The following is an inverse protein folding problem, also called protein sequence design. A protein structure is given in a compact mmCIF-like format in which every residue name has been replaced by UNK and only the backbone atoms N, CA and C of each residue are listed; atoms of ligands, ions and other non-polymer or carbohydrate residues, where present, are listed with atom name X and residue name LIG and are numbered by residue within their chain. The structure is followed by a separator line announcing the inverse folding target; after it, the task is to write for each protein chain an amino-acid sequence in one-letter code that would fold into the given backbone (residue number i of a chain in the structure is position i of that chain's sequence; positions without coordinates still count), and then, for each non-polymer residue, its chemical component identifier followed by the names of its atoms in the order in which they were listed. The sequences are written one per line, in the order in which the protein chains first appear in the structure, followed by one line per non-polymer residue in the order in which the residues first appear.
data_IF_010117602767
#
_entry.id   IF_010117602767
#
_cell.length_a   1.000
_cell.length_b   1.000
_cell.length_c   1.000
_cell.angle_alpha   90.00
_cell.angle_beta   90.00
_cell.angle_gamma   90.00
#
_symmetry.space_group_name_H-M   'P 1'
#
loop_
_entity.id
_entity.type
_entity.pdbx_description
1 polymer ?
#
# COMPACT_ATOMS: atom_id res chain seq x y z
N UNK A 1 14.83 11.06 -31.05
CA UNK A 1 16.04 10.51 -29.74
C UNK A 1 15.42 11.47 -28.96
N UNK A 2 14.95 11.16 -27.60
CA UNK A 2 14.95 11.35 -26.06
C UNK A 2 14.56 12.53 -25.92
N UNK A 3 13.62 13.22 -25.38
CA UNK A 3 13.41 14.11 -24.55
C UNK A 3 13.84 13.45 -23.00
N UNK A 4 14.48 13.84 -22.28
CA UNK A 4 15.13 13.98 -20.92
C UNK A 4 13.81 14.87 -20.13
N UNK A 5 12.79 13.85 -19.25
CA UNK A 5 11.44 14.75 -19.07
C UNK A 5 12.21 14.68 -17.69
N UNK A 6 12.42 15.87 -16.92
CA UNK A 6 12.76 16.13 -15.44
C UNK A 6 11.83 15.62 -14.60
N UNK A 7 12.61 14.52 -13.65
CA UNK A 7 11.84 14.44 -12.52
C UNK A 7 11.86 14.95 -11.19
N UNK A 8 10.58 15.28 -10.73
CA UNK A 8 10.82 16.99 -9.88
C UNK A 8 10.81 15.72 -8.70
N UNK A 9 11.76 15.74 -7.79
CA UNK A 9 12.17 15.32 -6.28
C UNK A 9 11.06 16.36 -5.52
N UNK A 10 10.35 16.14 -5.24
CA UNK A 10 9.37 16.55 -3.66
C UNK A 10 10.23 16.16 -2.59
N UNK A 11 11.28 16.39 -2.08
CA UNK A 11 11.61 16.04 -0.50
C UNK A 11 10.71 16.30 0.42
N UNK A 12 9.83 14.93 0.77
CA UNK A 12 9.34 15.18 2.32
C UNK A 12 9.79 14.48 2.97
N UNK A 13 10.52 15.76 4.20
CA UNK A 13 11.86 15.20 5.20
C UNK A 13 10.63 14.71 6.27
N UNK A 14 10.54 13.16 6.49
CA UNK A 14 9.70 12.32 7.92
C UNK A 14 10.89 12.34 8.75
N UNK A 15 10.92 13.04 9.95
CA UNK A 15 11.67 13.10 11.36
C UNK A 15 11.10 11.95 12.05
N UNK A 16 11.43 10.59 11.93
CA UNK A 16 11.15 9.38 12.98
C UNK A 16 12.03 8.80 13.39
N UNK A 17 12.30 9.36 14.55
CA UNK A 17 12.51 8.60 16.12
C UNK A 17 11.59 8.19 16.60
N UNK A 18 11.54 6.90 16.33
CA UNK A 18 10.21 5.88 17.00
C UNK A 18 11.33 4.57 16.62
N UNK A 19 12.17 4.11 17.77
CA UNK A 19 11.78 2.29 17.99
C UNK A 19 10.28 1.80 18.19
N UNK A 20 9.93 1.61 17.27
CA UNK A 20 8.67 0.65 16.91
C UNK A 20 9.36 -0.68 17.03
N UNK A 21 9.32 -1.50 18.16
CA UNK A 21 9.76 -2.73 18.53
C UNK A 21 9.96 -3.46 17.31
N UNK A 22 11.35 -4.20 16.79
CA UNK A 22 11.43 -4.46 15.64
C UNK A 22 10.45 -6.35 15.76
N UNK A 23 9.69 -6.75 16.33
CA UNK A 23 8.37 -7.33 16.39
C UNK A 23 7.31 -7.30 15.41
N UNK A 24 6.97 -6.62 14.19
CA UNK A 24 5.86 -6.57 13.60
C UNK A 24 6.18 -7.57 12.37
N UNK A 25 5.31 -8.01 12.43
CA UNK A 25 4.72 -9.11 10.94
C UNK A 25 5.16 -8.30 9.75
N UNK A 26 6.00 -8.39 8.46
CA UNK A 26 5.87 -7.66 7.38
C UNK A 26 4.53 -8.11 6.72
N UNK A 27 4.02 -6.52 6.46
CA UNK A 27 3.01 -6.20 5.71
C UNK A 27 2.41 -7.42 4.46
N UNK A 28 3.65 -8.23 3.70
CA UNK A 28 3.36 -9.17 2.53
C UNK A 28 3.70 -10.42 3.09
N UNK A 29 4.08 -10.56 4.21
CA UNK A 29 4.04 -11.95 5.08
C UNK A 29 2.68 -12.75 5.11
N UNK A 30 2.77 -14.40 5.20
CA UNK A 30 1.47 -15.13 5.81
C UNK A 30 1.07 -14.26 6.98
N UNK A 31 1.87 -13.81 7.78
CA UNK A 31 1.42 -13.80 9.40
C UNK A 31 0.31 -11.68 8.97
N UNK A 32 1.41 -11.12 8.58
CA UNK A 32 1.61 -10.21 8.25
C UNK A 32 -0.59 -9.84 7.62
N UNK A 33 -0.57 -10.78 6.55
CA UNK A 33 -1.82 -10.47 5.19
C UNK A 33 -3.04 -11.23 6.62
N UNK A 34 -2.76 -12.18 7.67
CA UNK A 34 -3.55 -13.06 8.02
C UNK A 34 -4.14 -11.89 9.05
N UNK A 35 -3.21 -11.08 9.79
CA UNK A 35 -3.44 -10.00 10.32
C UNK A 35 -4.40 -8.85 9.56
N UNK A 36 -4.48 -8.72 8.28
CA UNK A 36 -5.30 -7.90 7.73
C UNK A 36 -6.62 -8.40 7.34
N UNK A 37 -6.45 -9.40 7.84
CA UNK A 37 -7.98 -10.43 7.31
C UNK A 37 -8.54 -9.94 8.26
N UNK A 38 -8.26 -10.47 9.81
CA UNK A 38 -8.74 -10.53 10.78
C UNK A 38 -9.38 -9.41 11.37
N UNK A 39 -8.87 -8.10 10.65
CA UNK A 39 -9.00 -6.83 10.89
C UNK A 39 -10.80 -6.41 10.17
N UNK A 40 -10.74 -7.14 8.79
CA UNK A 40 -11.82 -7.23 7.93
C UNK A 40 -12.95 -8.02 8.23
N UNK A 41 -12.55 -8.92 9.57
CA UNK A 41 -13.89 -10.18 9.57
C UNK A 41 -14.50 -9.44 11.06
N UNK A 42 -14.18 -8.42 11.75
CA UNK A 42 -14.69 -7.82 12.88
C UNK A 42 -15.69 -6.93 12.30
N UNK A 43 -16.28 -6.28 13.03
CA UNK A 43 -17.17 -5.17 13.29
C UNK A 43 -16.23 -3.92 12.40
N UNK A 44 -16.72 -2.94 11.98
CA UNK A 44 -18.21 -2.15 10.86
C UNK A 44 -17.92 -3.26 9.60
N UNK A 45 -16.85 -4.14 9.39
CA UNK A 45 -16.92 -4.70 8.31
C UNK A 45 -17.44 -6.23 7.71
N UNK A 46 -18.01 -6.84 9.04
CA UNK A 46 -18.83 -7.94 8.78
C UNK A 46 -19.60 -7.68 8.08
N UNK A 47 -19.46 -8.89 6.65
CA UNK A 47 -20.71 -8.88 5.68
C UNK A 47 -20.54 -7.55 4.21
N UNK A 48 -19.87 -6.85 5.00
CA UNK A 48 -20.04 -5.64 3.67
C UNK A 48 -19.71 -6.21 2.31
N UNK A 49 -20.03 -5.12 1.38
CA UNK A 49 -19.13 -5.16 0.11
C UNK A 49 -18.29 -4.19 -0.02
N UNK A 50 -17.26 -4.31 -0.18
CA UNK A 50 -16.01 -3.22 -0.58
C UNK A 50 -15.98 -2.51 -1.63
N UNK A 51 -16.10 -1.45 -1.59
CA UNK A 51 -15.70 -0.76 -3.21
C UNK A 51 -14.14 -0.55 -3.26
N UNK A 52 -13.52 -0.96 -1.95
CA UNK A 52 -11.59 -0.38 -1.95
C UNK A 52 -11.09 -1.25 -0.59
N UNK A 53 -10.21 -2.06 -0.64
CA UNK A 53 -9.84 -2.35 0.81
C UNK A 53 -8.32 -1.96 0.53
N UNK A 54 -7.32 -0.92 0.81
CA UNK A 54 -5.96 -0.87 1.55
C UNK A 54 -5.13 -1.53 2.39
N UNK A 55 -4.22 -2.19 2.63
CA UNK A 55 -3.78 -2.49 3.54
C UNK A 55 -2.25 -1.52 3.28
N UNK A 56 -2.04 -1.25 4.84
CA UNK A 56 -0.87 -0.18 5.04
C UNK A 56 0.06 -0.98 6.03
N UNK A 57 1.55 -0.57 5.26
CA UNK A 57 2.09 -0.66 5.95
C UNK A 57 2.87 0.50 7.01
N UNK A 58 3.53 0.70 8.46
CA UNK A 58 4.03 1.74 9.11
C UNK A 58 4.31 2.86 8.69
N UNK A 59 5.85 3.38 9.13
CA UNK A 59 5.87 4.58 8.46
C UNK A 59 7.08 4.44 7.11
N UNK A 60 7.76 5.82 6.92
CA UNK A 60 7.99 5.24 5.50
C UNK A 60 9.54 4.15 5.93
N UNK A 61 9.51 3.60 4.65
CA UNK A 61 10.72 2.63 4.63
C UNK A 61 10.56 1.20 5.96
N UNK A 62 9.36 1.32 6.49
CA UNK A 62 8.74 0.09 7.33
C UNK A 62 8.04 -0.45 6.52
N UNK A 63 8.09 -2.06 6.73
CA UNK A 63 7.70 -2.86 5.91
C UNK A 63 6.18 -3.84 6.77
N UNK A 64 6.64 -3.46 8.16
CA UNK A 64 5.59 -4.15 9.05
C UNK A 64 4.17 -3.86 9.16
N UNK A 65 3.15 -4.88 8.85
CA UNK A 65 1.74 -4.47 8.72
C UNK A 65 1.22 -3.49 9.91
N UNK A 66 0.65 -2.16 9.85
CA UNK A 66 -0.09 -1.25 10.61
C UNK A 66 -1.25 -1.52 10.73
N UNK A 67 -2.27 -1.22 9.70
CA UNK A 67 -3.21 -1.21 9.51
C UNK A 67 -4.48 -1.74 7.87
N UNK A 68 -5.09 -1.28 7.95
CA UNK A 68 -6.46 -1.74 6.84
C UNK A 68 -7.56 -0.23 7.00
N UNK A 69 -7.21 -0.15 5.79
CA UNK A 69 -8.49 1.04 5.53
C UNK A 69 -9.41 0.55 4.39
N UNK A 70 -11.01 0.14 4.96
CA UNK A 70 -11.68 -0.31 3.63
C UNK A 70 -12.71 0.82 3.41
N UNK A 71 -13.24 1.00 2.36
CA UNK A 71 -14.52 1.35 1.87
C UNK A 71 -15.55 0.74 1.33
N UNK A 72 -16.34 1.34 2.00
CA UNK A 72 -17.92 0.30 1.56
C UNK A 72 -19.42 1.57 1.57
N UNK A 73 -20.55 1.38 0.98
CA UNK A 73 -21.55 1.92 0.74
C UNK A 73 -22.31 1.46 2.41
N UNK A 74 -22.30 2.35 3.37
CA UNK A 74 -23.56 2.68 4.05
C UNK A 74 -24.82 2.69 4.25
N UNK A 75 -25.79 1.72 4.16
CA UNK A 75 -27.29 1.76 3.14
C UNK A 75 -28.29 2.81 4.78
N UNK A 76 -27.20 2.72 5.94
CA UNK A 76 -28.11 3.50 6.88
C UNK A 76 -27.87 5.27 7.01
N UNK A 77 -26.60 5.44 5.65
CA UNK A 77 -26.57 7.04 6.01
C UNK A 77 -26.69 7.22 4.16
N UNK A 78 -26.89 6.35 3.43
CA UNK A 78 -26.83 6.29 1.84
C UNK A 78 -25.95 7.00 1.31
N UNK A 79 -24.53 6.77 2.07
CA UNK A 79 -23.23 7.41 1.85
C UNK A 79 -22.35 6.41 1.49
N UNK A 80 -20.97 6.41 0.57
CA UNK A 80 -19.91 5.60 0.81
C UNK A 80 -18.97 5.79 2.29
N UNK A 81 -18.29 5.22 3.05
CA UNK A 81 -17.89 5.11 4.23
C UNK A 81 -16.61 4.78 4.29
N UNK A 82 -15.43 5.33 4.42
CA UNK A 82 -14.34 5.17 4.79
C UNK A 82 -13.55 5.25 5.86
N UNK A 83 -12.78 4.16 6.47
CA UNK A 83 -12.54 3.15 7.71
C UNK A 83 -11.62 3.00 8.09
N UNK A 84 -10.24 3.18 8.74
CA UNK A 84 -9.59 2.68 9.31
C UNK A 84 -9.59 1.51 10.41
N UNK A 85 -8.76 0.64 10.40
CA UNK A 85 -8.73 -0.55 11.62
C UNK A 85 -7.55 -0.37 11.78
N UNK A 86 -6.69 -1.02 13.04
CA UNK A 86 -5.54 -1.57 13.38
C UNK A 86 -5.31 -2.14 14.78
N UNK A 87 -4.60 -2.82 15.24
CA UNK A 87 -4.65 -3.54 16.45
C UNK A 87 -4.61 -2.07 17.78
N UNK A 88 -4.64 -0.80 17.46
CA UNK A 88 -4.68 0.15 18.59
C UNK A 88 -6.30 0.53 18.63
N UNK A 89 -6.98 0.34 17.05
CA UNK A 89 -8.98 0.06 17.39
C UNK A 89 -8.95 0.58 15.78
N UNK A 90 -10.36 1.13 16.04
CA UNK A 90 -10.83 1.68 14.50
C UNK A 90 -10.99 3.29 15.21
N UNK A 91 -10.59 3.85 13.42
CA UNK A 91 -11.10 4.87 13.55
C UNK A 91 -11.98 5.80 13.67
N UNK A 92 -12.62 6.85 13.48
CA UNK A 92 -13.72 7.37 13.17
C UNK A 92 -13.99 7.37 12.11
N UNK A 93 -15.35 6.71 11.32
CA UNK A 93 -15.70 6.72 9.76
C UNK A 93 -15.77 8.00 9.24
N UNK A 94 -15.25 8.16 7.83
CA UNK A 94 -15.01 9.09 7.08
C UNK A 94 -16.39 9.08 6.14
N UNK A 95 -17.11 9.78 6.51
CA UNK A 95 -18.27 9.61 5.52
C UNK A 95 -18.48 11.01 4.13
N UNK A 96 -18.22 10.18 2.72
CA UNK A 96 -18.07 10.82 1.79
C UNK A 96 -19.30 12.07 1.20
N UNK A 97 -18.88 13.02 1.29
CA UNK A 97 -19.93 14.43 0.95
C UNK A 97 -20.31 14.02 -0.64
N UNK A 98 -19.98 13.32 -1.20
CA UNK A 98 -20.16 12.82 -2.74
C UNK A 98 -21.39 12.00 -3.11
N UNK A 99 -21.83 11.54 -4.37
CA UNK A 99 -22.02 10.45 -4.59
C UNK A 99 -21.88 9.58 -4.52
N UNK A 100 -22.79 8.63 -3.86
CA UNK A 100 -21.99 7.02 -4.08
C UNK A 100 -21.40 6.33 -5.06
N UNK A 101 -20.39 5.93 -4.92
CA UNK A 101 -19.42 5.11 -5.90
C UNK A 101 -20.18 4.30 -6.87
N UNK A 102 -19.66 4.48 -7.99
CA UNK A 102 -20.50 3.35 -9.20
C UNK A 102 -19.26 2.67 -9.14
N UNK A 103 -18.41 2.34 -8.49
CA UNK A 103 -17.23 1.53 -8.40
C UNK A 103 -17.84 0.10 -8.20
N UNK A 104 -17.20 -1.05 -8.67
CA UNK A 104 -17.73 -2.81 -8.62
C UNK A 104 -17.38 -3.13 -7.53
N UNK A 105 -17.90 -3.90 -6.52
CA UNK A 105 -17.93 -4.40 -5.10
C UNK A 105 -17.68 -5.59 -5.76
N UNK A 106 -16.92 -5.95 -4.12
CA UNK A 106 -16.30 -7.38 -3.40
C UNK A 106 -16.45 -7.78 -2.55
N UNK A 107 -16.29 -8.71 -1.94
CA UNK A 107 -16.72 -9.47 -0.88
C UNK A 107 -14.65 -9.78 0.03
N UNK A 108 -14.91 -10.01 0.99
CA UNK A 108 -13.69 -10.39 1.85
C UNK A 108 -13.07 -11.43 0.95
N UNK A 109 -13.67 -12.50 0.99
CA UNK A 109 -13.93 -14.00 0.43
C UNK A 109 -12.80 -13.87 -1.02
N UNK A 110 -13.06 -12.79 -1.84
CA UNK A 110 -12.77 -12.46 -2.97
C UNK A 110 -11.31 -11.72 -3.22
N UNK A 111 -11.01 -11.54 -1.91
CA UNK A 111 -9.48 -10.91 -2.08
C UNK A 111 -8.38 -11.80 -1.78
N UNK A 112 -7.29 -11.88 -2.94
CA UNK A 112 -6.28 -13.21 -3.33
C UNK A 112 -5.20 -12.75 -2.53
N UNK A 113 -5.47 -12.87 -0.59
CA UNK A 113 -4.13 -12.55 0.15
C UNK A 113 -3.10 -13.52 0.16
N UNK A 114 -3.75 -14.95 -0.28
CA UNK A 114 -2.49 -16.19 -0.67
C UNK A 114 -1.41 -15.94 -1.84
N UNK A 115 -2.15 -14.96 -2.74
CA UNK A 115 -1.32 -14.69 -3.66
C UNK A 115 -0.07 -13.57 -3.64
N UNK A 116 -0.57 -13.03 -3.22
CA UNK A 116 0.27 -11.76 -2.58
C UNK A 116 1.33 -11.62 -2.12
N UNK A 117 2.03 -12.34 -1.74
CA UNK A 117 3.34 -12.86 -1.26
C UNK A 117 4.30 -13.59 -2.29
N UNK A 118 3.78 -14.52 -3.09
CA UNK A 118 4.10 -15.00 -4.55
C UNK A 118 4.34 -13.98 -6.15
N UNK A 119 3.58 -13.15 -5.78
CA UNK A 119 3.14 -12.04 -6.28
C UNK A 119 4.45 -10.93 -6.11
N UNK A 120 4.31 -10.19 -5.26
CA UNK A 120 5.36 -9.37 -4.89
C UNK A 120 6.90 -9.86 -5.01
N UNK A 121 7.05 -11.30 -4.73
CA UNK A 121 8.41 -12.02 -4.89
C UNK A 121 8.79 -11.64 -6.50
N UNK A 122 8.11 -11.77 -7.04
CA UNK A 122 8.17 -11.70 -8.84
C UNK A 122 8.30 -10.37 -8.96
N UNK A 123 7.31 -9.21 -8.50
CA UNK A 123 7.65 -7.68 -8.68
C UNK A 123 8.54 -7.25 -8.19
N UNK A 124 8.85 -7.62 -7.11
CA UNK A 124 10.49 -7.12 -6.69
C UNK A 124 11.96 -7.77 -7.54
N UNK A 125 11.69 -8.91 -7.92
CA UNK A 125 12.45 -9.23 -9.50
C UNK A 125 12.59 -8.79 -10.18
N UNK A 126 10.99 -8.42 -11.27
CA UNK A 126 11.03 -7.26 -12.42
C UNK A 126 11.96 -6.02 -11.77
N UNK A 127 11.37 -5.08 -10.65
CA UNK A 127 12.00 -4.17 -10.63
C UNK A 127 13.13 -3.98 -10.23
N UNK A 128 13.78 -5.00 -9.90
CA UNK A 128 15.48 -5.02 -9.88
C UNK A 128 16.02 -5.52 -11.29
N UNK A 129 15.56 -5.68 -12.35
CA UNK A 129 15.77 -6.19 -13.52
C UNK A 129 15.47 -5.01 -14.63
N UNK A 130 14.87 -4.10 -13.85
CA UNK A 130 14.95 -2.54 -14.87
C UNK A 130 16.06 -1.59 -15.06
N UNK A 131 16.72 -1.33 -16.09
CA UNK A 131 17.96 -0.86 -16.05
C UNK A 131 17.61 0.86 -15.94
N UNK A 132 16.31 1.46 -16.11
CA UNK A 132 15.80 2.55 -15.44
C UNK A 132 16.02 2.20 -13.87
N UNK A 133 15.73 1.92 -12.77
CA UNK A 133 15.72 1.45 -11.60
C UNK A 133 17.14 0.71 -11.05
N UNK A 134 18.09 0.76 -11.73
CA UNK A 134 19.73 0.34 -11.49
C UNK A 134 20.12 0.63 -10.15
N UNK A 135 19.60 1.94 -9.83
CA UNK A 135 20.22 3.08 -8.97
C UNK A 135 19.14 2.87 -7.97
N UNK A 136 17.93 2.02 -7.82
CA UNK A 136 17.45 2.03 -6.34
C UNK A 136 17.66 0.69 -6.18
N UNK A 137 17.64 0.42 -4.77
CA UNK A 137 17.95 -0.33 -3.90
C UNK A 137 16.75 -0.29 -2.65
N UNK A 138 16.51 -1.85 -1.76
CA UNK A 138 15.65 -2.08 -0.59
C UNK A 138 14.46 -1.43 -1.03
N UNK A 139 13.96 -2.23 -2.48
CA UNK A 139 12.44 -1.51 -2.37
C UNK A 139 11.36 -2.72 -1.43
N UNK A 140 10.41 -1.67 -0.90
CA UNK A 140 9.71 -2.55 0.24
C UNK A 140 8.12 -1.95 -0.45
N UNK A 141 6.98 -2.77 -0.36
CA UNK A 141 6.10 -2.74 -0.23
C UNK A 141 5.03 -1.74 0.89
N UNK A 142 5.08 -0.44 1.15
CA UNK A 142 4.62 -0.04 2.00
C UNK A 142 2.68 0.07 1.53
N UNK A 143 2.11 0.07 0.61
CA UNK A 143 0.90 0.14 0.47
C UNK A 143 0.29 -0.90 -0.76
N UNK A 144 -0.94 -1.95 -0.40
CA UNK A 144 -1.18 -2.85 -1.17
C UNK A 144 -3.04 -2.05 -1.28
N UNK A 145 -3.43 -1.65 -2.43
CA UNK A 145 -4.83 -1.31 -3.00
C UNK A 145 -5.36 -2.63 -4.03
N UNK A 146 -6.60 -2.89 -3.12
CA UNK A 146 -7.48 -3.74 -4.02
C UNK A 146 -8.96 -2.97 -3.78
N UNK A 147 -9.08 -3.16 -5.86
CA UNK A 147 -10.36 -2.50 -6.20
C UNK A 147 -11.01 -4.09 -6.78
N UNK A 148 -12.22 -3.75 -7.10
CA UNK A 148 -12.76 -4.74 -8.75
C UNK A 148 -12.96 -4.06 -9.92
N UNK A 149 -12.26 -4.20 -11.11
CA UNK A 149 -12.48 -3.22 -12.47
C UNK A 149 -12.76 -4.98 -13.63
N UNK A 150 -13.94 -4.62 -14.08
CA UNK A 150 -13.99 -5.63 -14.92
C UNK A 150 -14.51 -7.04 -14.59
N UNK A 151 -15.13 -6.96 -13.08
CA UNK A 151 -15.34 -8.38 -12.49
C UNK A 151 -14.13 -8.70 -11.90
N UNK A 152 -12.89 -8.88 -12.31
CA UNK A 152 -11.68 -8.91 -11.33
C UNK A 152 -11.24 -7.85 -10.35
N UNK A 153 -10.37 -8.98 -9.39
CA UNK A 153 -10.00 -8.20 -8.17
C UNK A 153 -8.30 -7.87 -8.82
N UNK A 154 -8.30 -5.80 -8.92
CA UNK A 154 -6.75 -5.59 -9.16
C UNK A 154 -5.97 -5.10 -7.63
N UNK A 155 -4.86 -5.20 -7.74
CA UNK A 155 -3.53 -5.03 -6.97
C UNK A 155 -3.33 -3.39 -7.35
N UNK A 156 -2.70 -2.43 -6.80
CA UNK A 156 -1.88 -1.40 -7.22
C UNK A 156 -1.04 -1.54 -5.82
N UNK A 157 0.15 -1.35 -6.05
CA UNK A 157 1.55 -1.56 -4.83
C UNK A 157 2.16 0.09 -4.69
N UNK A 158 2.12 0.79 -3.53
CA UNK A 158 2.78 1.64 -3.56
C UNK A 158 4.01 0.85 -3.04
N UNK A 159 5.22 1.28 -4.05
CA UNK A 159 6.73 0.88 -3.53
C UNK A 159 7.63 2.26 -3.29
N UNK A 160 8.40 1.78 -2.01
CA UNK A 160 8.95 2.38 -1.61
C UNK A 160 10.55 2.00 -1.26
N UNK A 161 11.97 2.87 -1.67
CA UNK A 161 13.14 2.77 -1.78
C UNK A 161 14.40 3.55 -1.65
N UNK A 162 15.28 3.15 -1.87
CA UNK A 162 16.31 4.40 -1.63
C UNK A 162 17.26 4.52 -2.86
N UNK A 163 17.98 5.29 -2.93
CA UNK A 163 18.75 5.13 -3.91
C UNK A 163 20.23 4.78 -3.63
N UNK A 164 21.18 4.18 -4.88
CA UNK A 164 22.44 3.54 -3.80
C UNK A 164 23.31 5.13 -3.84
N UNK A 165 24.32 4.55 -2.61
CA UNK A 165 24.85 5.60 -2.17
C UNK A 165 24.35 6.88 -1.17
N UNK A 166 23.16 7.34 -2.02
CA UNK A 166 22.75 8.09 -0.80
C UNK A 166 22.41 8.18 1.06
N UNK A 167 22.38 7.18 1.78
CA UNK A 167 23.37 6.93 2.85
C UNK A 167 22.32 7.61 3.95
N UNK A 168 22.73 7.95 4.56
CA UNK A 168 22.07 8.79 6.01
C UNK A 168 22.78 10.12 6.45
N UNK A 169 21.80 11.43 5.95
CA UNK A 169 22.54 12.61 6.37
C UNK A 169 22.44 12.73 7.88
N UNK A 170 23.15 13.89 8.37
CA UNK A 170 23.06 13.87 9.87
C UNK A 170 22.85 15.65 10.11
N UNK A 171 21.41 15.97 10.46
CA UNK A 171 21.16 17.35 9.87
C UNK A 171 20.77 17.58 11.82
N UNK A 172 21.82 18.35 12.03
CA UNK A 172 22.16 18.78 13.40
C UNK A 172 21.67 17.29 14.17
N UNK A 173 20.70 17.20 15.09
CA UNK A 173 20.53 16.01 16.16
C UNK A 173 19.74 14.97 15.20
N UNK A 174 19.67 15.14 13.75
CA UNK A 174 18.29 13.98 13.43
C UNK A 174 19.47 13.55 12.50
N UNK A 175 18.73 12.30 12.29
CA UNK A 175 19.54 11.00 11.18
C UNK A 175 18.07 11.07 9.83
N UNK A 176 18.55 11.51 9.07
CA UNK A 176 17.58 11.97 7.90
C UNK A 176 18.01 10.59 6.51
N UNK A 177 16.99 9.97 6.13
CA UNK A 177 17.14 8.89 5.21
C UNK A 177 16.10 9.40 3.94
N UNK A 178 16.94 9.78 3.01
CA UNK A 178 15.93 9.92 1.58
C UNK A 178 15.20 8.22 0.84
N UNK A 179 14.04 8.61 0.45
CA UNK A 179 13.32 7.71 0.14
C UNK A 179 12.94 8.05 -1.20
N UNK A 180 12.22 6.96 -2.08
CA UNK A 180 11.87 7.31 -3.29
C UNK A 180 10.50 6.10 -3.13
N UNK A 181 9.20 7.06 -4.12
CA UNK A 181 7.90 6.50 -3.89
C UNK A 181 7.39 5.94 -5.14
N UNK A 182 6.47 4.91 -5.84
CA UNK A 182 6.40 4.95 -7.11
C UNK A 182 4.92 4.00 -7.18
N UNK A 183 4.00 3.46 -8.07
CA UNK A 183 3.06 2.73 -7.76
C UNK A 183 3.54 1.42 -9.39
N UNK A 184 3.46 0.20 -8.87
CA UNK A 184 3.15 -0.95 -9.60
C UNK A 184 1.66 -1.54 -9.72
N UNK A 185 1.35 -1.64 -10.91
CA UNK A 185 0.12 -2.55 -10.96
C UNK A 185 0.62 -3.36 -11.55
N UNK A 186 -0.02 -4.70 -11.64
CA UNK A 186 0.29 -6.16 -12.48
C UNK A 186 -1.21 -6.24 -13.77
N UNK A 187 -0.06 -6.17 -14.50
CA UNK A 187 -0.81 -6.58 -15.89
C UNK A 187 -1.45 -7.83 -16.32
N UNK A 188 -2.33 -8.06 -17.07
CA UNK A 188 -3.03 -9.26 -17.24
C UNK A 188 -2.28 -10.39 -17.80
N UNK A 189 -1.42 -10.16 -18.46
CA UNK A 189 -0.03 -10.84 -19.42
C UNK A 189 1.04 -11.33 -18.27
N UNK A 190 0.95 -11.06 -16.98
CA UNK A 190 1.83 -11.40 -16.20
C UNK A 190 3.24 -9.97 -15.52
N UNK A 191 3.20 -8.91 -16.43
CA UNK A 191 4.10 -8.56 -16.33
C UNK A 191 3.23 -7.28 -15.27
N UNK A 192 4.24 -6.23 -15.52
CA UNK A 192 4.54 -4.67 -14.43
C UNK A 192 4.34 -3.36 -14.97
N UNK A 193 3.34 -3.01 -14.72
CA UNK A 193 3.58 -1.13 -15.32
C UNK A 193 3.82 -0.21 -13.56
N UNK A 194 5.05 0.43 -13.89
CA UNK A 194 5.43 1.52 -12.96
C UNK A 194 4.75 2.88 -13.36
N UNK A 195 4.62 3.78 -12.70
CA UNK A 195 3.70 5.18 -12.94
C UNK A 195 4.10 5.36 -11.70
N UNK A 196 4.67 6.58 -12.07
CA UNK A 196 4.88 7.94 -11.24
C UNK A 196 3.53 8.56 -10.90
N UNK A 197 2.88 9.37 -10.17
CA UNK A 197 2.01 9.91 -9.74
C UNK A 197 1.58 11.14 -11.27
#
# INVERSE_FOLDING_TARGET
MKKLLTMAGIGLALVISSCSSLTGSKLVSAEGLEKAKKLLEKDPYTGKAFTKVMLWAGQPLEENFESVTAQYFDEKQGKDVSQRASEAGLSSPDISSDEPSKAETFTLAEIPFDKVPAQVDKMIKFLSSQSELEEMEGYIVHSIVFTKENGQIKQKYEIQCTKKGEGKSVEGRNIVTNYYQFHVTPTPDGQYEVSEW
#
